data_IF_402153712841
#
_entry.id   IF_402153712841
#
_cell.length_a   1.000
_cell.length_b   1.000
_cell.length_c   1.000
_cell.angle_alpha   90.00
_cell.angle_beta   90.00
_cell.angle_gamma   90.00
#
_symmetry.space_group_name_H-M   'P 1'
#
loop_
_entity.id
_entity.type
_entity.pdbx_description
1 polymer ?
#
# COMPACT_ATOMS: atom_id res chain seq x y z
N UNK A 1 5.05 -8.74 -6.08
CA UNK A 1 4.17 -7.39 -6.15
C UNK A 1 6.03 -6.51 -5.58
N UNK A 2 5.92 -5.48 -6.41
CA UNK A 2 6.94 -4.42 -5.86
C UNK A 2 6.27 -3.82 -4.88
N UNK A 3 7.22 -3.86 -3.49
CA UNK A 3 6.76 -3.20 -2.10
C UNK A 3 7.07 -1.41 -2.42
N UNK A 4 6.01 -0.70 -2.02
CA UNK A 4 6.88 0.96 -2.33
C UNK A 4 7.48 1.18 -1.46
N UNK A 5 8.38 1.60 -1.97
CA UNK A 5 9.69 2.05 -0.93
C UNK A 5 9.60 3.89 -0.80
N UNK A 6 9.10 3.76 0.83
CA UNK A 6 9.23 5.32 1.20
C UNK A 6 9.87 5.44 2.29
N UNK A 7 10.56 6.36 1.86
CA UNK A 7 11.56 7.09 3.05
C UNK A 7 11.44 8.11 3.88
N UNK A 8 11.39 7.91 5.32
CA UNK A 8 11.05 8.70 6.42
C UNK A 8 12.12 9.40 7.09
N UNK A 9 11.56 10.51 6.72
CA UNK A 9 12.83 11.63 7.37
C UNK A 9 12.13 12.16 8.36
N UNK A 10 12.46 12.08 9.85
CA UNK A 10 12.03 12.06 11.66
C UNK A 10 13.28 12.19 12.40
N UNK A 11 13.69 13.35 12.47
CA UNK A 11 14.51 13.46 13.05
C UNK A 11 14.52 13.40 15.01
N UNK A 12 13.14 13.15 15.26
CA UNK A 12 12.02 13.04 16.44
C UNK A 12 12.55 12.37 17.23
N UNK A 13 12.04 11.99 18.59
CA UNK A 13 12.40 11.02 19.08
C UNK A 13 10.94 10.19 19.41
N UNK A 14 9.96 11.11 19.30
CA UNK A 14 8.43 11.10 19.72
C UNK A 14 7.57 11.21 18.15
N UNK A 15 8.33 11.41 17.17
CA UNK A 15 7.64 11.40 15.92
C UNK A 15 6.60 10.65 15.09
N UNK A 16 7.24 9.47 14.58
CA UNK A 16 6.49 8.76 13.56
C UNK A 16 6.90 7.03 13.64
N UNK A 17 7.45 6.65 15.31
CA UNK A 17 7.21 5.76 15.43
C UNK A 17 6.08 4.76 15.18
N UNK A 18 4.94 5.12 15.87
CA UNK A 18 3.90 4.25 15.33
C UNK A 18 3.01 4.38 14.20
N UNK A 19 3.36 5.06 13.53
CA UNK A 19 2.81 5.40 11.77
C UNK A 19 3.94 4.42 10.99
N UNK A 20 4.85 4.21 10.93
CA UNK A 20 6.10 3.42 10.60
C UNK A 20 5.42 2.42 10.61
N UNK A 21 5.21 1.61 12.42
CA UNK A 21 4.68 -0.21 12.19
C UNK A 21 3.32 -0.24 11.69
N UNK A 22 2.30 0.90 11.42
CA UNK A 22 1.57 0.89 10.96
C UNK A 22 1.13 0.69 8.92
N UNK A 23 2.40 1.44 8.40
CA UNK A 23 2.70 1.31 7.32
C UNK A 23 3.26 0.24 6.75
N UNK A 24 4.28 -0.20 7.30
CA UNK A 24 5.15 -1.48 7.47
C UNK A 24 4.12 -2.88 7.24
N UNK A 25 2.77 -2.57 8.47
CA UNK A 25 1.57 -3.40 8.62
C UNK A 25 1.05 -3.39 7.18
N UNK A 26 0.90 -2.48 6.28
CA UNK A 26 -0.25 -2.56 5.27
C UNK A 26 0.91 -2.51 3.91
N UNK A 27 1.93 -3.17 4.13
CA UNK A 27 2.74 -3.05 2.78
C UNK A 27 3.62 -2.29 1.82
N UNK A 28 4.16 -1.45 2.91
CA UNK A 28 4.94 -0.35 2.72
C UNK A 28 6.69 -0.89 2.94
N UNK A 29 7.40 -0.97 2.10
CA UNK A 29 9.13 -0.92 2.98
C UNK A 29 9.55 0.40 3.03
N UNK A 30 9.81 0.71 5.25
CA UNK A 30 9.97 1.89 5.06
C UNK A 30 11.15 1.62 5.39
N UNK A 31 11.70 3.01 5.06
CA UNK A 31 13.28 3.31 5.13
C UNK A 31 13.62 4.59 5.88
N UNK A 32 14.19 4.92 7.20
CA UNK A 32 14.13 5.52 8.06
C UNK A 32 15.07 6.63 7.88
N UNK A 33 15.28 7.47 7.68
CA UNK A 33 16.18 8.92 8.30
C UNK A 33 16.46 9.63 9.04
N UNK A 34 17.31 9.98 10.29
CA UNK A 34 16.78 10.62 11.10
C UNK A 34 17.53 12.20 10.73
N UNK A 35 18.14 12.55 9.78
CA UNK A 35 19.14 13.58 8.89
C UNK A 35 19.13 13.72 7.77
N UNK A 36 19.08 14.95 6.89
CA UNK A 36 19.13 15.44 5.99
C UNK A 36 20.09 14.80 5.39
N UNK A 37 21.37 14.45 5.66
CA UNK A 37 22.28 13.77 4.95
C UNK A 37 21.89 12.09 4.83
N UNK A 38 21.25 11.75 6.03
CA UNK A 38 21.06 10.19 5.70
C UNK A 38 19.73 9.83 4.52
N UNK A 39 18.70 10.92 4.72
CA UNK A 39 18.00 11.14 3.26
C UNK A 39 18.56 11.12 2.00
N UNK A 40 19.58 12.24 2.00
CA UNK A 40 20.08 12.19 0.71
C UNK A 40 20.98 10.70 0.21
N UNK A 41 21.58 9.75 1.36
CA UNK A 41 21.96 8.58 0.83
C UNK A 41 20.80 7.60 0.77
N UNK A 42 19.83 8.06 1.20
CA UNK A 42 18.54 7.05 0.88
C UNK A 42 17.91 7.73 -0.28
N UNK A 43 17.54 8.54 -0.89
CA UNK A 43 17.44 8.56 -2.04
C UNK A 43 18.45 8.37 -3.22
N UNK A 44 19.29 8.05 -3.16
CA UNK A 44 20.02 7.71 -4.08
C UNK A 44 20.25 6.51 -4.23
N UNK A 45 20.38 5.46 -2.89
CA UNK A 45 21.05 4.28 -2.81
C UNK A 45 19.24 3.12 -2.98
N UNK A 46 17.94 4.02 -2.63
CA UNK A 46 17.47 2.85 -2.52
C UNK A 46 16.12 3.34 -3.26
N UNK A 47 15.96 4.61 -4.36
CA UNK A 47 14.89 4.85 -5.00
C UNK A 47 13.73 5.25 -4.71
N UNK A 48 13.47 5.99 -3.95
CA UNK A 48 12.06 5.67 -3.35
C UNK A 48 11.14 6.19 -4.31
N UNK A 49 9.89 5.84 -3.68
CA UNK A 49 8.84 5.65 -4.44
C UNK A 49 8.08 7.10 -3.58
N UNK A 50 8.31 7.30 -2.54
CA UNK A 50 7.86 8.95 -1.93
C UNK A 50 8.82 8.96 -0.56
N UNK A 51 8.42 10.42 -0.57
CA UNK A 51 8.95 10.53 0.80
C UNK A 51 8.51 11.43 1.77
N UNK A 52 8.55 10.92 3.23
CA UNK A 52 7.51 11.32 4.05
C UNK A 52 8.62 12.26 5.09
N UNK A 53 8.49 13.38 4.89
CA UNK A 53 9.63 14.84 5.29
C UNK A 53 8.93 15.71 6.27
N UNK A 54 9.96 15.72 7.54
CA UNK A 54 10.02 16.83 8.60
C UNK A 54 10.38 18.29 7.77
N UNK A 55 9.78 19.16 8.54
CA UNK A 55 10.15 20.48 8.35
C UNK A 55 11.57 20.88 8.96
N UNK A 56 11.50 20.52 10.14
CA UNK A 56 12.93 20.68 11.51
C UNK A 56 13.36 19.20 11.38
N UNK A 57 14.86 19.32 11.13
CA UNK A 57 15.97 17.97 10.83
C UNK A 57 17.25 18.74 11.74
N UNK A 58 17.43 17.75 12.68
CA UNK A 58 19.23 18.16 13.65
C UNK A 58 19.98 19.31 12.95
N UNK A 59 19.98 18.70 11.30
CA UNK A 59 20.91 19.16 10.69
C UNK A 59 20.69 20.10 9.53
N UNK A 60 19.32 20.61 9.47
CA UNK A 60 18.88 21.47 8.76
C UNK A 60 17.50 21.52 8.28
N UNK A 61 17.28 22.41 7.63
CA UNK A 61 15.71 22.47 6.81
C UNK A 61 14.88 21.57 6.08
N UNK A 62 13.80 20.66 6.56
CA UNK A 62 13.21 20.04 5.07
C UNK A 62 12.83 20.62 4.05
N UNK A 63 12.21 21.80 4.22
CA UNK A 63 12.49 22.85 3.13
C UNK A 63 13.22 23.03 1.80
N UNK A 64 14.44 23.36 2.63
CA UNK A 64 15.77 23.62 1.84
C UNK A 64 15.69 22.33 1.01
N UNK A 65 15.84 21.65 1.53
CA UNK A 65 15.99 19.54 1.13
C UNK A 65 15.05 19.84 0.08
N UNK A 66 13.83 20.02 0.36
CA UNK A 66 12.81 19.62 -1.05
C UNK A 66 12.81 20.25 -2.22
N UNK A 67 13.33 21.69 -2.10
CA UNK A 67 13.96 22.48 -3.01
C UNK A 67 15.37 22.23 -3.87
N UNK A 68 16.31 21.72 -3.07
CA UNK A 68 17.07 20.96 -3.31
C UNK A 68 17.11 19.48 -3.96
N UNK A 69 16.48 18.83 -3.99
CA UNK A 69 15.67 17.61 -4.25
C UNK A 69 15.08 17.92 -5.72
N UNK A 70 14.22 18.87 -5.73
CA UNK A 70 13.37 19.34 -6.85
C UNK A 70 14.09 19.36 -8.30
N UNK A 71 16.08 20.02 -8.15
CA UNK A 71 16.54 19.80 -9.10
C UNK A 71 16.49 19.22 -9.76
N UNK A 72 16.81 17.93 -9.26
CA UNK A 72 17.35 16.67 -10.00
C UNK A 72 15.87 15.34 -9.82
N UNK A 73 15.16 15.09 -9.16
CA UNK A 73 14.00 14.45 -8.30
C UNK A 73 12.47 14.62 -8.78
N UNK A 74 11.53 13.98 -9.01
CA UNK A 74 10.35 14.22 -9.18
C UNK A 74 9.39 13.05 -8.20
N UNK A 75 10.40 12.42 -7.52
CA UNK A 75 9.23 12.05 -6.48
C UNK A 75 8.10 12.32 -5.79
N UNK A 76 7.35 11.94 -5.42
CA UNK A 76 6.61 12.69 -4.39
C UNK A 76 6.75 12.78 -2.83
N UNK A 77 7.05 14.04 -2.36
CA UNK A 77 7.61 14.75 -1.12
C UNK A 77 5.85 15.26 -0.36
N UNK A 78 6.15 14.58 0.47
CA UNK A 78 4.68 14.71 1.43
C UNK A 78 5.63 15.14 2.80
N UNK A 79 5.03 16.88 3.48
CA UNK A 79 5.67 17.03 4.47
C UNK A 79 4.83 16.69 5.83
N UNK A 80 5.48 16.11 6.40
CA UNK A 80 4.62 15.42 8.06
C UNK A 80 5.22 15.48 9.16
N UNK A 81 4.74 16.61 9.60
CA UNK A 81 5.42 18.05 10.48
C UNK A 81 5.12 18.43 12.03
N UNK A 82 5.11 18.93 12.68
CA UNK A 82 4.11 19.10 14.12
C UNK A 82 3.90 20.65 13.64
N UNK A 83 4.73 21.40 12.83
CA UNK A 83 4.84 23.11 12.49
C UNK A 83 3.38 22.94 11.77
N UNK A 84 2.80 23.82 11.73
CA UNK A 84 0.75 23.80 11.52
C UNK A 84 1.17 25.36 10.19
N UNK A 85 2.26 26.63 10.62
CA UNK A 85 2.35 27.45 9.95
C UNK A 85 3.30 27.43 8.12
N UNK A 86 4.16 26.60 8.07
CA UNK A 86 4.99 26.65 6.67
C UNK A 86 3.58 25.72 5.97
N UNK A 87 2.65 25.52 5.54
CA UNK A 87 2.35 24.58 4.82
C UNK A 87 2.12 25.49 3.25
N UNK A 88 1.94 26.81 3.12
CA UNK A 88 2.30 27.66 2.22
C UNK A 88 3.42 27.46 1.07
N UNK A 89 4.55 27.72 2.34
CA UNK A 89 6.21 27.73 1.65
C UNK A 89 6.67 26.39 1.01
N UNK A 90 6.10 25.10 1.84
CA UNK A 90 6.25 24.04 1.46
C UNK A 90 5.75 23.25 0.25
N UNK A 91 4.90 23.93 0.45
CA UNK A 91 4.18 23.28 -1.56
C UNK A 91 4.54 23.98 -2.66
N UNK A 92 4.79 25.59 -1.88
CA UNK A 92 5.33 26.63 -2.98
C UNK A 92 6.86 26.06 -3.54
N UNK A 93 7.77 25.22 -2.42
CA UNK A 93 8.78 24.64 -2.94
C UNK A 93 9.04 23.46 -3.67
N UNK A 94 7.78 22.58 -3.86
CA UNK A 94 7.87 21.89 -4.57
C UNK A 94 7.47 20.52 -3.67
N UNK A 95 7.07 20.54 -2.33
CA UNK A 95 6.03 19.85 -1.34
C UNK A 95 4.85 19.36 -2.39
N UNK A 96 4.27 17.62 -2.49
CA UNK A 96 3.18 17.66 -2.98
C UNK A 96 1.94 17.72 -1.98
N UNK A 97 2.37 17.40 -0.65
CA UNK A 97 1.10 17.57 0.33
C UNK A 97 1.57 18.38 1.45
N UNK A 98 1.02 18.39 2.61
CA UNK A 98 1.19 18.77 3.56
C UNK A 98 0.56 18.33 4.99
N UNK A 99 0.97 17.70 5.81
CA UNK A 99 0.51 17.10 6.86
C UNK A 99 0.87 17.52 8.58
N UNK A 100 0.00 17.73 9.01
CA UNK A 100 0.36 18.36 10.36
C UNK A 100 0.34 16.95 11.41
N UNK A 101 1.31 16.84 12.10
CA UNK A 101 1.37 15.65 13.38
C UNK A 101 0.62 15.70 14.69
N UNK A 102 0.02 15.64 15.56
CA UNK A 102 -1.01 14.21 14.97
C UNK A 102 -1.55 13.72 14.12
N UNK A 103 -1.90 13.01 13.19
CA UNK A 103 -2.66 12.89 12.74
C UNK A 103 -3.35 11.19 12.17
N UNK A 104 -4.99 11.29 12.13
CA UNK A 104 -5.59 9.84 12.37
C UNK A 104 -4.75 9.35 11.40
N UNK A 105 -4.26 7.93 11.42
CA UNK A 105 -3.12 7.25 10.47
C UNK A 105 -4.12 6.85 9.15
N UNK A 106 -5.26 6.79 9.00
CA UNK A 106 -6.07 6.55 7.69
C UNK A 106 -6.15 7.86 7.06
N UNK A 107 -6.37 8.98 7.66
CA UNK A 107 -5.83 10.50 7.07
C UNK A 107 -4.65 10.27 6.24
N UNK A 108 -3.07 9.72 6.47
CA UNK A 108 -2.14 9.42 6.37
C UNK A 108 -1.99 8.52 5.18
N UNK A 109 -2.35 7.94 5.19
CA UNK A 109 -2.25 6.37 4.47
C UNK A 109 -2.42 7.04 3.47
N UNK A 110 -3.82 7.59 3.35
CA UNK A 110 -5.24 8.34 1.90
C UNK A 110 -4.42 8.92 1.63
N UNK A 111 -3.17 9.59 1.89
CA UNK A 111 -2.83 10.78 1.43
C UNK A 111 -1.07 10.13 0.92
N UNK A 112 -0.70 9.24 1.52
CA UNK A 112 0.80 8.68 0.60
C UNK A 112 -0.05 7.77 -0.57
N UNK A 113 -1.17 7.34 -0.23
CA UNK A 113 -1.69 6.47 -1.69
C UNK A 113 -2.26 7.16 -2.76
N UNK A 114 -2.80 8.62 -2.39
CA UNK A 114 -2.86 9.81 -3.46
C UNK A 114 -2.01 9.95 -3.97
N UNK A 115 -0.56 10.38 -3.20
CA UNK A 115 0.73 10.33 -4.01
C UNK A 115 1.27 9.85 -5.02
N UNK A 116 1.54 8.49 -4.18
CA UNK A 116 1.99 7.59 -5.21
C UNK A 116 0.83 7.26 -6.73
N UNK A 117 -0.28 7.01 -6.53
CA UNK A 117 -1.01 7.14 -7.74
C UNK A 117 -0.86 8.32 -8.47
N UNK A 118 -0.52 9.25 -8.68
CA UNK A 118 -0.15 10.28 -9.22
C UNK A 118 0.75 10.14 -9.94
N UNK A 119 1.60 9.66 -9.63
CA UNK A 119 3.01 9.64 -10.14
C UNK A 119 3.25 7.63 -10.71
N UNK A 120 2.87 7.21 -10.46
CA UNK A 120 2.76 5.74 -10.56
C UNK A 120 1.59 5.32 -11.29
N UNK A 121 1.06 5.36 -12.31
CA UNK A 121 -0.14 5.00 -12.75
C UNK A 121 0.52 3.50 -13.02
N UNK A 122 1.19 2.65 -13.29
CA UNK A 122 1.63 1.35 -13.10
C UNK A 122 1.31 1.05 -11.83
N UNK A 123 1.83 1.83 -10.63
CA UNK A 123 1.37 0.88 -9.28
C UNK A 123 -0.14 1.17 -8.90
N UNK A 124 -1.14 1.87 -9.97
CA UNK A 124 -2.46 1.78 -10.02
C UNK A 124 -2.97 0.39 -10.67
N UNK A 125 -2.55 -0.58 -10.17
CA UNK A 125 -2.49 -2.34 -10.48
C UNK A 125 -3.98 -2.27 -9.84
N UNK A 126 -5.08 -1.97 -10.70
CA UNK A 126 -6.31 -2.35 -10.78
C UNK A 126 -6.42 -3.96 -11.43
N UNK A 127 -6.81 -4.35 -10.55
CA UNK A 127 -7.29 -5.86 -11.10
C UNK A 127 -8.76 -5.80 -11.53
N UNK A 128 -9.08 -5.47 -12.76
CA UNK A 128 -10.05 -4.96 -13.55
C UNK A 128 -10.99 -6.57 -14.09
N UNK A 129 -11.63 -7.07 -12.89
CA UNK A 129 -12.43 -8.05 -13.86
C UNK A 129 -13.96 -7.82 -13.62
N UNK A 130 -14.32 -7.00 -14.58
CA UNK A 130 -15.90 -6.30 -14.20
C UNK A 130 -16.87 -7.69 -13.90
N UNK A 131 -17.89 -7.01 -13.25
CA UNK A 131 -17.78 -6.16 -12.32
C UNK A 131 -17.54 -5.60 -11.09
N UNK A 132 -16.13 -6.68 -10.79
CA UNK A 132 -14.93 -6.99 -9.58
C UNK A 132 -14.26 -5.82 -9.92
N UNK A 133 -13.62 -4.70 -9.52
CA UNK A 133 -12.50 -3.89 -9.53
C UNK A 133 -11.86 -4.25 -7.83
N UNK A 134 -10.31 -4.34 -7.98
CA UNK A 134 -9.30 -4.21 -7.38
C UNK A 134 -8.81 -3.45 -7.17
N UNK A 135 -8.43 -2.70 -5.88
CA UNK A 135 -7.60 -1.81 -5.84
C UNK A 135 -6.27 -1.77 -5.22
N UNK A 136 -5.20 -2.27 -5.93
CA UNK A 136 -4.00 -2.76 -5.02
C UNK A 136 -3.78 -2.47 -3.80
N UNK A 137 -3.29 -0.58 -4.61
CA UNK A 137 -2.80 0.35 -3.58
C UNK A 137 -2.92 0.58 -2.45
N UNK A 138 -5.10 0.38 -2.84
CA UNK A 138 -5.60 1.10 -1.50
C UNK A 138 -6.03 0.19 -1.12
N UNK A 139 -6.09 -1.04 -1.01
CA UNK A 139 -6.72 -2.49 -0.40
C UNK A 139 -8.11 -2.31 -0.71
N UNK A 140 -8.26 -1.46 -1.39
CA UNK A 140 -10.50 -1.52 -2.31
C UNK A 140 -10.59 -2.57 -2.94
N UNK A 141 -12.04 -2.88 -2.39
CA UNK A 141 -12.80 -3.82 -3.10
C UNK A 141 -13.75 -3.10 -3.68
N UNK A 142 -14.27 -3.25 -5.11
CA UNK A 142 -15.92 -3.01 -5.13
C UNK A 142 -16.30 -4.13 -6.79
N UNK A 143 -17.45 -4.44 -5.73
CA UNK A 143 -18.51 -5.45 -6.84
C UNK A 143 -19.59 -4.73 -7.37
N UNK A 144 -19.87 -4.39 -8.46
CA UNK A 144 -21.08 -3.89 -8.68
C UNK A 144 -21.27 -2.25 -8.46
N UNK A 145 -20.00 -1.77 -8.30
CA UNK A 145 -19.92 -0.43 -7.90
C UNK A 145 -20.04 -0.05 -6.07
N UNK A 146 -20.36 -1.64 -5.07
CA UNK A 146 -20.64 -1.76 -3.50
C UNK A 146 -19.00 -1.49 -3.31
N UNK A 147 -18.35 -1.32 -2.11
CA UNK A 147 -17.40 -1.40 -1.67
C UNK A 147 -17.41 -2.58 -1.00
N UNK A 148 -16.94 -3.35 -0.99
CA UNK A 148 -16.40 -4.73 0.14
C UNK A 148 -15.24 -4.37 0.55
N UNK A 149 -15.29 -4.65 2.02
CA UNK A 149 -14.39 -4.64 3.28
C UNK A 149 -13.79 -6.04 3.16
N UNK A 150 -12.45 -6.34 2.98
CA UNK A 150 -11.80 -7.73 3.20
C UNK A 150 -10.60 -7.87 4.28
N UNK A 151 -10.80 -8.97 5.23
CA UNK A 151 -9.76 -8.82 5.52
C UNK A 151 -8.80 -8.77 5.30
N UNK A 152 -7.28 -8.59 5.70
CA UNK A 152 -5.86 -8.65 4.83
C UNK A 152 -6.02 -9.98 4.07
N UNK A 153 -5.89 -11.14 4.99
CA UNK A 153 -5.59 -13.05 4.39
C UNK A 153 -7.05 -12.67 3.51
N UNK A 154 -7.75 -12.64 3.30
CA UNK A 154 -8.69 -12.60 2.09
C UNK A 154 -8.39 -11.30 0.94
N UNK A 155 -8.34 -10.11 1.32
CA UNK A 155 -7.92 -9.74 0.28
C UNK A 155 -6.60 -10.38 -0.41
N UNK A 156 -5.95 -10.45 0.25
CA UNK A 156 -4.36 -11.08 -0.39
C UNK A 156 -4.83 -12.11 -1.71
N UNK A 157 -5.65 -13.42 -0.68
CA UNK A 157 -6.23 -14.50 -1.89
C UNK A 157 -7.27 -14.19 -2.95
N UNK A 158 -7.81 -12.80 -3.05
CA UNK A 158 -9.09 -12.66 -3.79
C UNK A 158 -7.87 -11.81 -5.21
N UNK A 159 -6.68 -11.00 -4.72
CA UNK A 159 -5.40 -10.43 -5.85
C UNK A 159 -5.17 -11.68 -6.38
N UNK A 160 -4.57 -12.71 -5.93
CA UNK A 160 -4.06 -14.10 -6.63
C UNK A 160 -4.73 -14.93 -7.01
N UNK A 161 -5.77 -14.66 -6.74
CA UNK A 161 -6.81 -15.44 -7.94
C UNK A 161 -7.67 -14.60 -8.73
N UNK A 162 -7.79 -13.61 -8.22
CA UNK A 162 -8.33 -12.33 -9.41
C UNK A 162 -7.06 -11.94 -10.42
N UNK A 163 -5.85 -12.14 -10.12
CA UNK A 163 -4.63 -11.86 -11.21
C UNK A 163 -4.42 -12.88 -12.13
N UNK A 164 -5.10 -13.70 -11.60
CA UNK A 164 -5.31 -15.33 -13.21
C UNK A 164 -6.22 -16.07 -12.94
N UNK A 165 -7.37 -14.81 -13.95
CA UNK A 165 -8.75 -15.87 -13.95
C UNK A 165 -9.03 -16.80 -14.79
N UNK A 166 -9.59 -18.11 -13.96
CA UNK A 166 -9.53 -19.37 -14.92
C UNK A 166 -8.45 -20.49 -15.01
N UNK A 167 -7.52 -19.80 -14.32
CA UNK A 167 -5.96 -20.53 -14.05
C UNK A 167 -6.54 -21.36 -12.66
N UNK A 168 -6.00 -22.67 -12.59
CA UNK A 168 -5.73 -23.09 -11.07
C UNK A 168 -4.33 -22.59 -10.64
N UNK A 169 -4.87 -22.53 -9.29
CA UNK A 169 -3.34 -22.30 -8.11
C UNK A 169 -3.56 -23.54 -7.46
N UNK A 170 -2.78 -23.75 -7.01
CA UNK A 170 -2.17 -25.05 -5.87
C UNK A 170 -2.60 -24.35 -4.73
N UNK A 171 -3.42 -25.22 -3.94
CA UNK A 171 -3.91 -24.86 -2.01
C UNK A 171 -2.23 -24.36 -1.52
N UNK A 172 -1.07 -24.91 -1.83
CA UNK A 172 0.22 -24.96 -1.32
C UNK A 172 0.66 -23.64 -1.69
N UNK A 173 0.54 -23.32 -3.13
CA UNK A 173 0.81 -22.06 -3.62
C UNK A 173 0.51 -20.66 -2.63
N UNK A 174 -0.94 -20.94 -2.68
CA UNK A 174 -1.78 -20.26 -2.16
C UNK A 174 -1.26 -19.64 -0.53
N UNK A 175 -1.17 -20.87 -0.04
CA UNK A 175 -0.62 -20.89 1.27
C UNK A 175 1.04 -20.05 1.23
N UNK A 176 1.89 -20.41 0.50
CA UNK A 176 3.29 -20.07 0.40
C UNK A 176 3.07 -18.84 0.04
N UNK A 177 2.00 -17.79 -0.80
CA UNK A 177 2.15 -16.78 -0.95
C UNK A 177 1.09 -15.73 0.20
N UNK A 178 0.74 -16.38 0.53
CA UNK A 178 0.06 -15.43 1.53
C UNK A 178 0.40 -15.51 2.95
N UNK A 179 0.98 -16.76 3.68
CA UNK A 179 1.03 -16.64 5.24
C UNK A 179 2.40 -16.96 5.02
N UNK A 180 3.15 -17.07 3.62
CA UNK A 180 4.85 -17.27 4.04
C UNK A 180 5.23 -18.64 3.85
N UNK A 181 6.33 -19.06 4.11
CA UNK A 181 7.88 -20.44 4.17
C UNK A 181 6.73 -21.60 5.53
N UNK A 182 6.42 -20.46 6.21
CA UNK A 182 5.91 -21.43 7.52
C UNK A 182 4.68 -22.03 6.98
N UNK A 183 4.22 -21.11 6.19
CA UNK A 183 2.64 -21.40 5.80
C UNK A 183 1.32 -21.55 6.80
N UNK A 184 0.59 -22.15 6.37
CA UNK A 184 -1.36 -22.65 7.08
C UNK A 184 -1.56 -23.95 6.67
N UNK A 185 -2.34 -24.26 7.78
CA UNK A 185 -3.20 -25.28 7.78
C UNK A 185 -4.45 -25.20 6.43
N UNK A 186 -4.41 -26.65 6.01
CA UNK A 186 -5.40 -26.80 4.79
C UNK A 186 -7.09 -26.35 5.28
N UNK A 187 -7.35 -26.30 6.63
CA UNK A 187 -8.51 -26.18 7.33
C UNK A 187 -8.58 -24.29 7.09
N UNK A 188 -7.34 -23.39 7.78
CA UNK A 188 -7.35 -22.26 7.68
C UNK A 188 -7.61 -21.79 6.81
N UNK A 189 -7.09 -22.00 5.52
CA UNK A 189 -7.50 -21.66 3.86
C UNK A 189 -8.54 -22.02 3.49
N UNK A 190 -8.92 -23.31 3.40
CA UNK A 190 -10.57 -23.70 3.22
C UNK A 190 -11.76 -22.85 3.85
N UNK A 191 -11.28 -21.83 5.53
CA UNK A 191 -12.19 -21.25 6.17
C UNK A 191 -12.23 -19.45 5.39
N UNK A 192 -11.00 -19.18 4.80
CA UNK A 192 -10.58 -17.86 4.10
C UNK A 192 -11.53 -18.01 3.02
N UNK A 193 -11.42 -19.12 2.23
CA UNK A 193 -11.75 -19.16 1.25
C UNK A 193 -13.51 -19.04 1.11
N UNK A 194 -14.03 -20.09 1.74
CA UNK A 194 -15.25 -19.69 2.09
C UNK A 194 -16.14 -18.10 2.76
N UNK A 195 -15.75 -17.47 3.67
CA UNK A 195 -15.79 -16.42 4.17
C UNK A 195 -15.23 -15.26 2.93
N UNK A 196 -14.40 -15.76 2.13
CA UNK A 196 -14.39 -15.28 0.93
C UNK A 196 -15.28 -14.64 0.39
N UNK A 197 -15.85 -16.15 -0.44
CA UNK A 197 -16.87 -16.23 -1.30
C UNK A 197 -18.48 -15.68 -0.74
N UNK A 198 -18.72 -15.70 0.70
CA UNK A 198 -19.74 -14.63 1.46
C UNK A 198 -19.13 -13.48 1.03
N UNK A 199 -17.92 -12.83 1.00
CA UNK A 199 -18.31 -11.68 1.32
C UNK A 199 -18.43 -10.92 -0.26
N UNK A 200 -18.37 -11.73 -0.97
CA UNK A 200 -18.58 -11.77 -2.50
C UNK A 200 -19.87 -12.51 -3.55
N UNK A 201 -20.35 -12.66 -2.57
CA UNK A 201 -21.92 -12.45 -2.65
C UNK A 201 -21.74 -13.83 -4.14
N UNK A 202 -20.50 -14.99 -3.81
CA UNK A 202 -20.69 -15.65 -4.81
C UNK A 202 -21.91 -17.24 -4.90
N UNK A 203 -22.91 -17.00 -4.82
CA UNK A 203 -23.97 -17.72 -4.73
C UNK A 203 -24.34 -18.07 -6.80
N UNK A 204 -25.35 -18.71 -6.43
CA UNK A 204 -25.94 -19.12 -7.95
C UNK A 204 -26.51 -17.60 -8.21
N UNK A 205 -26.34 -17.24 -9.74
CA UNK A 205 -26.62 -16.14 -10.41
C UNK A 205 -25.41 -15.04 -10.47
N UNK A 206 -24.35 -15.66 -9.63
CA UNK A 206 -23.08 -14.52 -9.39
C UNK A 206 -22.14 -13.91 -10.39
N UNK A 207 -21.90 -13.23 -11.13
CA UNK A 207 -20.96 -13.43 -12.83
C UNK A 207 -19.70 -14.03 -12.28
N UNK A 208 -19.39 -14.62 -11.25
CA UNK A 208 -18.26 -14.86 -10.65
C UNK A 208 -18.12 -16.38 -10.06
N UNK A 209 -17.31 -17.35 -10.04
CA UNK A 209 -17.24 -18.74 -9.36
C UNK A 209 -15.53 -18.59 -9.01
N UNK A 210 -15.92 -18.95 -7.37
CA UNK A 210 -14.93 -19.45 -6.77
C UNK A 210 -14.75 -20.83 -6.59
N UNK A 211 -14.53 -21.74 -7.35
CA UNK A 211 -14.10 -23.22 -7.26
C UNK A 211 -13.22 -24.14 -6.60
N UNK A 212 -13.09 -25.25 -6.05
CA UNK A 212 -12.03 -26.19 -5.77
C UNK A 212 -12.03 -27.38 -6.57
N UNK A 213 -10.91 -27.49 -7.07
CA UNK A 213 -11.06 -28.98 -8.11
C UNK A 213 -10.40 -29.91 -7.02
N UNK A 214 -10.86 -31.21 -7.67
CA UNK A 214 -10.62 -32.65 -6.87
C UNK A 214 -8.99 -32.50 -6.17
N UNK A 215 -7.79 -32.01 -7.16
CA UNK A 215 -6.66 -32.17 -6.82
C UNK A 215 -6.02 -30.98 -5.85
N UNK A 216 -6.99 -30.25 -5.66
CA UNK A 216 -7.12 -28.86 -4.11
C UNK A 216 -6.47 -27.69 -4.60
N UNK A 217 -7.01 -27.13 -5.98
CA UNK A 217 -6.45 -26.42 -6.56
C UNK A 217 -7.83 -25.49 -6.73
N UNK A 218 -7.49 -24.00 -6.44
CA UNK A 218 -8.46 -23.51 -6.50
C UNK A 218 -8.42 -22.37 -7.73
N UNK A 219 -9.44 -22.28 -8.31
CA UNK A 219 -10.27 -21.55 -9.82
C UNK A 219 -10.81 -20.41 -9.53
N UNK A 220 -10.87 -19.03 -10.02
CA UNK A 220 -11.71 -18.09 -10.13
C UNK A 220 -11.72 -17.23 -11.59
N UNK A 221 -12.97 -17.97 -11.75
CA UNK A 221 -13.46 -17.45 -13.35
C UNK A 221 -14.89 -16.71 -13.16
N UNK A 222 -14.65 -15.52 -14.22
CA UNK A 222 -16.04 -15.08 -14.85
C UNK A 222 -17.05 -16.24 -15.28
N UNK A 223 -18.17 -15.89 -14.96
CA UNK A 223 -19.28 -17.02 -15.12
C UNK A 223 -20.17 -16.84 -16.89
#
# INVERSE_FOLDING_TARGET
>A
MTEARIVLVDGGPQGSGGYQAQLEADGFAIYRADTLRAAWFAVEEILPDLILLDVTLPDGSGLDFCQALRASHRMPVLFFTCQADQEVDALLLGGDDYIVKPCPYPVLHARIVAALRRRLPELSQVIACPPLRIDLLTGTVTLSGKSITLPQKQFQLLCLLASAPGQRISSQELKRKVWGESGTSDNTLSQNISRLRTALELEDGSPFELSCTPDRSYVFRRV
#
